data_IF_974100894333
#
_entry.id   IF_974100894333
#
_cell.length_a   1.000
_cell.length_b   1.000
_cell.length_c   1.000
_cell.angle_alpha   90.00
_cell.angle_beta   90.00
_cell.angle_gamma   90.00
#
_symmetry.space_group_name_H-M   'P 1'
#
loop_
_entity.id
_entity.type
_entity.pdbx_description
1 polymer ?
#
# COMPACT_ATOMS: atom_id res chain seq x y z
N UNK A 1 55.35 -23.29 79.01
CA UNK A 1 55.92 -22.93 77.88
C UNK A 1 54.91 -23.61 76.82
N UNK A 2 54.48 -22.69 75.97
CA UNK A 2 53.17 -22.83 75.32
C UNK A 2 52.09 -23.91 74.98
N UNK A 3 51.06 -23.66 75.57
CA UNK A 3 49.50 -24.40 74.87
C UNK A 3 49.57 -23.75 73.86
N UNK A 4 49.10 -24.87 72.78
CA UNK A 4 48.57 -25.19 71.41
C UNK A 4 46.76 -24.08 71.83
N UNK A 5 46.73 -23.49 71.00
CA UNK A 5 45.16 -23.35 70.80
C UNK A 5 44.44 -23.16 68.94
N UNK A 6 43.85 -24.17 68.72
CA UNK A 6 43.19 -24.63 67.89
C UNK A 6 42.54 -23.05 67.48
N UNK A 7 42.00 -23.30 66.04
CA UNK A 7 40.75 -21.88 65.72
C UNK A 7 40.06 -22.59 64.93
N UNK A 8 39.02 -22.83 65.34
CA UNK A 8 37.73 -23.56 64.19
C UNK A 8 37.65 -22.32 63.45
N UNK A 9 37.39 -22.38 62.09
CA UNK A 9 36.87 -21.55 61.34
C UNK A 9 35.30 -21.66 60.80
N UNK A 10 34.44 -20.89 61.37
CA UNK A 10 33.30 -20.75 61.51
C UNK A 10 32.60 -20.15 59.47
N UNK A 11 32.23 -20.94 58.87
CA UNK A 11 31.75 -20.89 57.28
C UNK A 11 30.00 -20.34 57.40
N UNK A 12 30.09 -19.10 57.28
CA UNK A 12 28.69 -18.24 57.08
C UNK A 12 28.25 -18.81 55.82
N UNK A 13 26.94 -19.05 55.66
CA UNK A 13 26.34 -19.22 54.18
C UNK A 13 25.49 -18.21 54.58
N UNK A 14 25.81 -17.00 53.65
CA UNK A 14 25.03 -15.93 53.60
C UNK A 14 23.50 -17.01 51.56
N UNK A 15 22.02 -16.61 51.96
CA UNK A 15 21.41 -17.06 51.46
C UNK A 15 20.90 -16.12 50.62
N UNK A 16 21.56 -15.68 49.33
CA UNK A 16 20.89 -14.36 48.92
C UNK A 16 19.48 -15.15 48.19
N UNK A 17 18.17 -14.26 48.79
CA UNK A 17 17.19 -14.46 48.19
C UNK A 17 16.93 -13.60 46.37
N UNK A 18 17.01 -14.09 45.66
CA UNK A 18 16.57 -13.76 44.48
C UNK A 18 15.23 -13.88 43.80
N UNK A 19 14.56 -12.49 44.32
CA UNK A 19 13.60 -11.63 43.81
C UNK A 19 13.49 -11.79 42.21
N UNK A 20 12.67 -12.75 42.08
CA UNK A 20 12.00 -12.76 40.48
C UNK A 20 11.16 -11.71 40.65
N UNK A 21 11.03 -10.46 39.57
CA UNK A 21 10.07 -9.51 39.36
C UNK A 21 8.99 -10.78 38.45
N UNK A 22 7.66 -10.52 38.98
CA UNK A 22 6.40 -11.73 38.61
C UNK A 22 6.41 -10.42 37.58
N UNK A 23 6.62 -10.75 36.26
CA UNK A 23 6.52 -9.66 34.88
C UNK A 23 4.45 -10.25 35.06
N UNK A 24 3.81 -9.18 35.18
CA UNK A 24 2.41 -9.60 35.08
C UNK A 24 2.35 -9.51 33.97
N UNK A 25 1.14 -10.42 33.07
CA UNK A 25 0.86 -11.06 31.89
C UNK A 25 0.31 -9.06 31.38
N UNK A 26 0.80 -8.55 30.46
CA UNK A 26 0.21 -7.35 30.31
C UNK A 26 -0.92 -7.81 29.92
N UNK A 27 -2.47 -8.10 30.17
CA UNK A 27 -3.25 -7.77 29.66
C UNK A 27 -3.22 -6.93 28.18
N UNK A 28 -3.08 -7.53 26.72
CA UNK A 28 -3.85 -7.36 25.89
C UNK A 28 -4.67 -6.74 25.89
N UNK A 29 -5.10 -5.34 26.26
CA UNK A 29 -6.21 -4.88 25.80
C UNK A 29 -6.43 -3.95 24.22
N UNK A 30 -7.03 -4.20 23.62
CA UNK A 30 -7.56 -3.52 22.17
C UNK A 30 -7.24 -2.00 22.54
N UNK A 31 -6.87 -1.70 20.79
CA UNK A 31 -6.97 -0.19 20.53
C UNK A 31 -7.71 0.28 21.07
N UNK A 32 -7.94 2.22 21.02
CA UNK A 32 -8.20 3.36 21.14
C UNK A 32 -8.02 3.87 20.65
N UNK A 33 -8.55 4.61 19.57
CA UNK A 33 -8.89 5.19 18.49
C UNK A 33 -9.41 6.68 18.47
N UNK A 34 -8.91 7.64 18.84
CA UNK A 34 -9.86 8.81 18.20
C UNK A 34 -9.77 10.27 17.54
N UNK A 35 -10.67 10.75 17.50
CA UNK A 35 -10.21 12.06 16.71
C UNK A 35 -10.36 12.71 17.48
N UNK A 36 -9.73 13.96 17.72
CA UNK A 36 -9.72 15.35 18.47
C UNK A 36 -9.17 16.26 17.55
N UNK A 37 -9.62 17.59 18.45
CA UNK A 37 -9.29 18.91 17.74
C UNK A 37 -10.83 19.26 16.93
N UNK A 38 -10.13 20.46 16.13
CA UNK A 38 -11.26 20.68 14.89
C UNK A 38 -10.57 21.18 13.65
N UNK A 39 -11.02 21.26 12.48
CA UNK A 39 -10.78 22.01 11.50
C UNK A 39 -9.52 22.86 11.62
N UNK A 40 -8.27 22.38 10.86
CA UNK A 40 -7.06 22.74 11.05
C UNK A 40 -6.31 22.08 11.90
N UNK A 41 -7.00 21.47 12.88
CA UNK A 41 -6.03 20.94 14.07
C UNK A 41 -6.65 19.51 14.57
N UNK A 42 -7.31 18.90 13.63
CA UNK A 42 -7.92 17.70 13.70
C UNK A 42 -6.13 16.86 13.89
N UNK A 43 -6.43 15.86 15.18
CA UNK A 43 -5.74 14.81 15.02
C UNK A 43 -5.95 13.57 15.26
N UNK A 44 -5.61 12.35 15.06
CA UNK A 44 -5.63 11.13 15.54
C UNK A 44 -5.11 10.57 16.59
N UNK A 45 -5.50 10.06 17.54
CA UNK A 45 -4.82 9.51 18.58
C UNK A 45 -5.48 8.17 18.79
N UNK A 46 -4.03 7.22 19.05
CA UNK A 46 -4.03 5.79 19.57
C UNK A 46 -4.11 5.86 21.09
N UNK A 47 -4.80 5.09 21.91
CA UNK A 47 -4.55 4.62 23.36
C UNK A 47 -4.15 6.29 24.13
N UNK A 48 -4.53 7.15 23.48
CA UNK A 48 -4.39 8.71 24.46
C UNK A 48 -3.23 9.37 23.65
N UNK A 49 -2.64 8.59 22.96
CA UNK A 49 -0.96 9.21 21.93
C UNK A 49 -1.34 9.53 20.77
N UNK A 50 -0.82 10.92 20.31
CA UNK A 50 -0.89 11.64 18.68
C UNK A 50 -0.56 10.51 18.26
N UNK A 51 -1.33 10.15 16.91
CA UNK A 51 -0.71 9.36 15.71
C UNK A 51 -1.01 9.82 14.53
N UNK A 52 0.02 9.98 14.09
CA UNK A 52 -0.31 10.40 12.30
C UNK A 52 -0.09 9.37 11.51
N UNK A 53 -0.91 8.76 10.40
CA UNK A 53 -0.60 8.14 9.98
C UNK A 53 0.79 8.27 8.64
N UNK A 54 1.62 7.26 9.21
CA UNK A 54 2.59 6.66 8.25
C UNK A 54 2.67 5.33 7.53
N UNK A 55 1.74 5.17 6.16
CA UNK A 55 0.65 4.30 5.59
C UNK A 55 1.53 3.48 5.06
N UNK A 56 1.50 2.50 4.69
CA UNK A 56 1.92 1.36 3.45
C UNK A 56 0.46 0.55 3.29
N UNK A 57 0.21 0.53 1.83
CA UNK A 57 -1.14 -0.23 1.49
C UNK A 57 0.01 -1.81 0.98
N UNK A 58 -0.85 -2.45 1.58
CA UNK A 58 -0.02 -4.08 1.85
C UNK A 58 -0.98 -5.05 1.80
N UNK A 59 -1.76 -5.87 0.84
CA UNK A 59 -2.65 -6.35 0.71
C UNK A 59 -2.75 -7.72 0.90
N UNK A 60 -1.80 -8.37 0.24
CA UNK A 60 -1.40 -9.71 0.99
C UNK A 60 0.30 -9.65 1.80
N UNK A 61 0.06 -10.15 3.05
CA UNK A 61 1.29 -10.25 3.67
C UNK A 61 2.46 -11.02 3.63
N UNK A 62 2.57 -12.05 2.94
CA UNK A 62 3.29 -12.78 1.82
C UNK A 62 2.97 -13.16 0.45
N UNK A 63 4.38 -12.51 -0.24
CA UNK A 63 4.36 -12.51 -1.57
C UNK A 63 4.53 -14.51 -2.12
N UNK A 64 4.29 -14.67 -3.22
CA UNK A 64 4.57 -15.85 -4.14
C UNK A 64 5.99 -16.96 -3.73
N UNK A 65 6.94 -15.80 -3.59
CA UNK A 65 8.14 -16.13 -2.83
C UNK A 65 8.57 -16.36 -1.61
N UNK A 66 7.74 -16.36 -1.06
CA UNK A 66 7.65 -16.15 0.40
C UNK A 66 8.27 -14.81 1.10
N UNK A 67 8.06 -14.09 0.47
CA UNK A 67 8.38 -12.61 1.02
C UNK A 67 7.64 -12.05 2.30
N UNK A 68 8.05 -11.34 3.31
CA UNK A 68 7.24 -10.90 4.28
C UNK A 68 6.99 -9.38 3.98
N UNK A 69 5.62 -9.02 3.49
CA UNK A 69 5.63 -7.29 3.14
C UNK A 69 5.21 -6.31 4.35
N UNK A 70 4.71 -7.16 5.53
CA UNK A 70 4.83 -6.56 6.89
C UNK A 70 5.74 -6.02 7.44
N UNK A 71 6.71 -7.20 7.14
CA UNK A 71 8.42 -6.80 7.83
C UNK A 71 8.75 -5.43 6.68
N UNK A 72 8.42 -5.50 5.57
CA UNK A 72 8.85 -4.50 4.85
C UNK A 72 8.44 -2.96 4.79
N UNK A 73 6.96 -3.23 4.93
CA UNK A 73 6.49 -1.88 5.63
C UNK A 73 7.42 -1.14 7.11
N UNK A 74 7.13 -2.30 7.72
CA UNK A 74 8.01 -1.94 9.47
C UNK A 74 9.58 -1.29 8.96
N UNK A 75 10.28 -1.44 8.23
CA UNK A 75 11.57 -1.46 7.96
C UNK A 75 11.27 0.02 6.66
N UNK A 76 10.10 0.10 6.42
CA UNK A 76 9.97 1.35 5.43
C UNK A 76 10.10 2.86 6.42
N UNK A 77 9.80 2.11 7.64
CA UNK A 77 9.17 3.55 8.71
C UNK A 77 7.74 3.59 8.45
N UNK A 78 7.27 2.61 7.86
CA UNK A 78 5.74 2.86 8.53
C UNK A 78 4.84 2.63 9.82
N UNK A 79 4.05 2.93 10.36
CA UNK A 79 3.31 2.59 11.81
C UNK A 79 2.09 2.19 11.26
N UNK A 80 1.60 2.35 10.23
CA UNK A 80 0.36 1.45 10.01
C UNK A 80 0.52 0.82 8.48
N UNK A 81 -0.51 -0.35 8.20
CA UNK A 81 -0.88 -0.94 7.04
C UNK A 81 -2.38 -0.62 6.25
N UNK A 82 -2.56 -0.66 5.32
CA UNK A 82 -4.48 -1.19 4.78
C UNK A 82 -4.66 -2.32 3.77
N UNK A 83 -5.56 -2.79 4.34
CA UNK A 83 -6.42 -3.88 3.38
C UNK A 83 -7.65 -2.90 3.28
N UNK A 84 -8.05 -4.02 1.78
CA UNK A 84 -9.36 -3.50 0.86
C UNK A 84 -10.32 -4.17 1.20
N UNK A 85 -10.25 -5.77 1.84
CA UNK A 85 -11.48 -6.95 1.91
C UNK A 85 -11.20 -7.45 2.73
N UNK A 86 -12.24 -8.15 3.52
CA UNK A 86 -12.08 -8.87 5.11
C UNK A 86 -11.41 -10.54 4.62
N UNK A 87 -11.50 -10.56 3.52
CA UNK A 87 -10.13 -11.76 3.32
C UNK A 87 -8.42 -11.57 3.05
N UNK A 88 -8.55 -10.08 3.27
CA UNK A 88 -6.91 -10.05 3.42
C UNK A 88 -6.62 -9.78 4.57
N UNK A 89 -7.59 -9.06 5.56
CA UNK A 89 -7.44 -8.97 6.93
C UNK A 89 -7.58 -9.47 7.94
N UNK A 90 -7.03 -10.85 7.87
CA UNK A 90 -6.99 -12.21 8.75
C UNK A 90 -5.95 -12.02 9.75
N UNK A 91 -6.68 -12.69 10.97
CA UNK A 91 -5.92 -12.72 12.32
C UNK A 91 -5.00 -13.05 12.15
N UNK A 92 -4.05 -13.41 11.29
CA UNK A 92 -2.81 -14.01 11.16
C UNK A 92 -2.00 -12.85 10.66
N UNK A 93 -2.70 -11.69 9.75
CA UNK A 93 -2.57 -10.33 9.45
C UNK A 93 -2.45 -9.75 10.49
N UNK A 94 -3.43 -9.43 11.31
CA UNK A 94 -3.53 -8.92 12.37
C UNK A 94 -2.52 -8.90 13.53
N UNK A 95 -2.24 -10.10 14.09
CA UNK A 95 -1.23 -10.60 14.82
C UNK A 95 0.37 -10.36 14.23
N UNK A 96 0.23 -10.70 12.82
CA UNK A 96 1.97 -9.71 12.12
C UNK A 96 2.04 -8.48 12.77
N UNK A 97 1.16 -8.04 11.80
CA UNK A 97 0.93 -6.57 11.93
C UNK A 97 1.35 -6.01 13.39
N UNK A 98 0.72 -6.18 14.46
CA UNK A 98 1.32 -6.13 16.01
C UNK A 98 2.48 -6.61 16.00
N UNK A 99 2.90 -7.83 15.73
CA UNK A 99 4.49 -8.30 16.28
C UNK A 99 5.16 -7.07 15.57
N UNK A 100 5.11 -6.58 14.26
CA UNK A 100 5.86 -5.54 13.74
C UNK A 100 5.23 -3.78 14.17
N UNK A 101 4.96 -3.79 15.52
CA UNK A 101 4.14 -2.69 15.38
C UNK A 101 3.60 -1.75 14.30
N UNK A 102 2.87 -2.38 13.60
CA UNK A 102 1.51 -1.86 12.58
C UNK A 102 0.54 -2.12 13.15
N UNK A 103 0.41 -0.71 13.03
CA UNK A 103 -1.41 -0.57 13.36
C UNK A 103 -2.06 -0.92 11.69
N UNK A 104 -3.46 -1.63 11.75
CA UNK A 104 -4.63 -1.86 10.44
C UNK A 104 -5.28 -0.75 9.92
N UNK A 105 -5.40 -0.42 9.02
CA UNK A 105 -6.75 -0.07 8.27
C UNK A 105 -7.07 -1.36 7.81
N UNK A 106 -8.78 -1.35 7.97
CA UNK A 106 -9.06 -2.68 7.78
C UNK A 106 -10.09 -2.75 7.27
N UNK A 107 -9.81 -3.16 5.94
CA UNK A 107 -10.82 -2.82 4.52
C UNK A 107 -11.81 -3.84 4.74
N UNK A 108 -12.98 -3.18 4.37
CA UNK A 108 -14.12 -4.18 3.94
C UNK A 108 -14.60 -3.81 2.47
N UNK A 109 -14.31 -4.48 1.67
CA UNK A 109 -14.99 -4.46 0.64
C UNK A 109 -16.33 -3.96 0.11
N UNK A 110 -16.99 -3.16 -0.28
CA UNK A 110 -18.31 -2.89 -1.04
C UNK A 110 -18.49 -2.90 -2.66
N UNK A 111 -18.88 -4.11 -3.25
CA UNK A 111 -19.19 -3.82 -4.60
C UNK A 111 -20.11 -2.72 -5.23
N UNK A 112 -19.64 -1.84 -6.42
CA UNK A 112 -20.30 -1.24 -7.05
C UNK A 112 -21.43 -1.61 -7.54
N UNK A 113 -22.71 -0.64 -7.39
CA UNK A 113 -23.63 -1.52 -8.98
C UNK A 113 -23.29 -0.79 -9.70
N UNK A 114 -23.88 -1.78 -11.13
CA UNK A 114 -23.78 -1.41 -12.63
C UNK A 114 -24.91 -2.45 -13.03
N UNK A 115 -25.42 -1.64 -14.20
CA UNK A 115 -26.58 -2.01 -14.61
C UNK A 115 -26.62 -3.49 -15.51
N UNK A 116 -27.32 -4.41 -14.96
CA UNK A 116 -27.85 -5.32 -15.34
C UNK A 116 -25.95 -6.18 -14.54
N UNK A 117 -26.12 -5.65 -13.18
CA UNK A 117 -24.79 -6.42 -12.05
C UNK A 117 -25.98 -6.99 -11.24
N UNK A 118 -25.40 -8.25 -10.30
CA UNK A 118 -26.30 -8.60 -9.23
C UNK A 118 -26.06 -7.85 -7.85
N UNK A 119 -25.59 -6.71 -8.07
CA UNK A 119 -25.38 -5.54 -6.92
C UNK A 119 -26.45 -4.66 -7.14
N UNK A 120 -27.06 -4.18 -6.15
CA UNK A 120 -27.98 -3.08 -6.00
C UNK A 120 -28.08 -2.84 -4.84
N UNK A 121 -28.39 -1.22 -4.40
CA UNK A 121 -28.51 -0.77 -2.98
C UNK A 121 -30.14 -0.39 -2.77
N UNK A 122 -30.69 -0.25 -3.57
CA UNK A 122 -32.19 -0.25 -3.70
C UNK A 122 -33.13 -1.24 -3.16
N UNK A 123 -33.53 -0.66 -1.59
CA UNK A 123 -34.35 -1.67 -0.84
C UNK A 123 -33.48 -2.81 -0.16
N UNK A 124 -34.18 -3.30 0.58
CA UNK A 124 -33.15 -4.19 1.77
C UNK A 124 -33.29 -5.81 0.98
N UNK A 125 -32.44 -6.05 -0.26
CA UNK A 125 -31.81 -6.94 -0.80
C UNK A 125 -31.02 -8.32 -0.09
N UNK A 126 -30.77 -9.68 -0.94
CA UNK A 126 -29.90 -10.48 -0.03
C UNK A 126 -28.64 -9.96 -0.16
N UNK A 127 -28.02 -9.21 -1.29
CA UNK A 127 -26.70 -8.98 -0.76
C UNK A 127 -26.01 -7.49 0.03
N UNK A 128 -27.03 -7.10 0.06
CA UNK A 128 -27.37 -5.73 1.31
C UNK A 128 -27.56 -6.49 2.89
N UNK A 129 -28.18 -7.42 3.06
CA UNK A 129 -28.07 -8.83 4.15
C UNK A 129 -26.98 -9.18 4.39
N UNK A 130 -26.56 -9.61 3.32
CA UNK A 130 -24.88 -10.80 3.65
C UNK A 130 -24.17 -9.67 3.86
N UNK A 131 -23.81 -8.38 3.37
CA UNK A 131 -23.15 -7.88 3.84
C UNK A 131 -23.41 -7.41 5.15
N UNK A 132 -23.94 -6.42 5.74
CA UNK A 132 -24.51 -6.23 6.87
C UNK A 132 -23.85 -7.67 7.60
N UNK A 133 -24.20 -8.79 7.89
CA UNK A 133 -23.74 -9.79 8.62
C UNK A 133 -22.16 -10.44 8.59
N UNK A 134 -21.49 -10.13 7.35
CA UNK A 134 -20.48 -9.78 7.05
C UNK A 134 -19.50 -8.57 7.92
N UNK A 135 -20.23 -7.60 7.65
CA UNK A 135 -19.59 -6.39 8.39
C UNK A 135 -18.98 -6.71 10.11
N UNK A 136 -20.53 -7.37 10.63
CA UNK A 136 -21.05 -7.70 11.64
C UNK A 136 -20.30 -8.49 12.71
N UNK A 137 -19.67 -9.59 11.99
CA UNK A 137 -19.05 -10.52 11.57
C UNK A 137 -17.30 -10.61 11.97
N UNK A 138 -16.86 -9.75 10.90
CA UNK A 138 -15.95 -9.25 11.37
C UNK A 138 -15.46 -8.31 12.20
N UNK A 139 -16.10 -7.48 12.22
CA UNK A 139 -16.49 -6.11 13.57
C UNK A 139 -15.98 -7.11 14.63
N UNK A 140 -17.21 -7.77 14.81
CA UNK A 140 -16.92 -8.60 16.42
C UNK A 140 -15.75 -9.57 16.49
N UNK A 141 -15.02 -10.19 15.52
CA UNK A 141 -13.88 -10.78 15.68
C UNK A 141 -12.78 -10.08 15.73
N UNK A 142 -12.59 -8.65 15.67
CA UNK A 142 -11.67 -8.13 15.59
C UNK A 142 -11.67 -6.50 16.76
N UNK A 143 -13.03 -6.23 16.78
CA UNK A 143 -12.91 -4.74 17.60
C UNK A 143 -12.30 -4.64 18.39
N UNK A 144 -11.41 -5.99 19.79
CA UNK A 144 -10.99 -6.08 20.27
C UNK A 144 -9.35 -6.41 20.17
N UNK A 145 -8.96 -6.61 18.95
CA UNK A 145 -7.33 -6.33 18.15
C UNK A 145 -6.74 -5.35 18.94
N UNK A 146 -5.39 -5.28 19.18
CA UNK A 146 -4.86 -4.48 19.23
C UNK A 146 -3.97 -3.46 18.48
N UNK A 147 -4.05 -3.97 17.17
CA UNK A 147 -3.53 -3.34 16.33
C UNK A 147 -4.77 -2.56 14.87
N UNK A 148 -5.70 -2.97 15.57
CA UNK A 148 -6.73 -2.04 14.83
C UNK A 148 -7.12 -0.81 14.79
N UNK A 149 -6.26 0.07 13.67
CA UNK A 149 -6.42 1.83 13.72
C UNK A 149 -7.79 2.06 13.10
N UNK A 150 -8.66 1.54 12.42
CA UNK A 150 -9.88 2.04 12.13
C UNK A 150 -10.57 1.07 11.23
N UNK A 151 -11.64 0.92 10.34
CA UNK A 151 -12.58 0.48 10.09
C UNK A 151 -12.80 1.16 8.18
N UNK A 152 -12.27 0.58 7.68
CA UNK A 152 -12.49 0.88 6.26
C UNK A 152 -13.39 0.34 5.38
N UNK A 153 -14.85 0.78 5.35
CA UNK A 153 -15.72 0.43 4.70
C UNK A 153 -16.28 0.30 3.49
N UNK A 154 -15.59 0.05 2.27
CA UNK A 154 -15.73 0.50 0.83
C UNK A 154 -14.57 0.86 0.50
N UNK A 155 -14.01 0.90 -1.24
CA UNK A 155 -12.94 1.28 -1.92
C UNK A 155 -13.73 2.30 -3.05
N UNK A 156 -13.73 2.95 -3.35
CA UNK A 156 -14.14 3.93 -4.36
C UNK A 156 -15.45 3.13 -4.96
N UNK A 157 -16.91 2.68 -4.28
CA UNK A 157 -17.81 2.11 -4.72
C UNK A 157 -18.65 3.27 -5.30
N UNK A 158 -19.07 4.33 -5.01
CA UNK A 158 -19.63 5.32 -5.65
C UNK A 158 -19.61 5.87 -6.86
N UNK A 159 -17.76 6.03 -6.97
CA UNK A 159 -17.38 6.47 -8.07
C UNK A 159 -17.91 5.26 -9.27
N UNK A 160 -17.27 3.98 -8.89
CA UNK A 160 -17.74 3.30 -10.37
C UNK A 160 -19.18 2.82 -10.29
N UNK A 161 -20.22 3.12 -9.15
CA UNK A 161 -21.81 2.93 -9.33
C UNK A 161 -21.52 4.15 -10.52
N UNK A 162 -22.55 3.96 -11.57
CA UNK A 162 -22.67 5.13 -12.45
C UNK A 162 -23.98 5.73 -12.67
N UNK A 163 -25.05 4.71 -11.83
CA UNK A 163 -26.43 5.12 -11.56
C UNK A 163 -26.82 5.64 -10.90
N UNK A 164 -27.88 7.51 -10.56
CA UNK A 164 -27.62 7.98 -9.65
C UNK A 164 -28.51 7.84 -8.42
N UNK A 165 -29.79 6.80 -8.65
CA UNK A 165 -30.28 6.26 -7.40
C UNK A 165 -29.82 5.35 -7.23
N UNK A 166 -28.91 4.62 -7.28
CA UNK A 166 -27.91 3.33 -7.11
C UNK A 166 -26.98 4.32 -6.02
N UNK A 167 -26.36 5.20 -6.94
CA UNK A 167 -25.06 5.54 -5.78
C UNK A 167 -25.72 6.86 -4.65
N UNK A 168 -26.92 7.34 -4.45
CA UNK A 168 -27.57 7.86 -3.67
C UNK A 168 -28.11 6.51 -2.59
N UNK A 169 -28.72 5.20 -2.89
CA UNK A 169 -28.86 4.21 -1.89
C UNK A 169 -27.41 3.42 -1.34
N UNK A 170 -26.49 3.31 -2.56
CA UNK A 170 -25.23 2.84 -1.70
C UNK A 170 -24.78 4.00 -0.65
N UNK A 171 -24.59 5.46 -1.43
CA UNK A 171 -24.60 6.13 0.22
C UNK A 171 -25.26 6.18 1.67
N UNK A 172 -26.56 6.05 1.61
CA UNK A 172 -27.09 5.62 2.62
C UNK A 172 -26.96 4.13 3.24
N UNK A 173 -26.67 3.38 2.21
CA UNK A 173 -26.58 1.87 3.15
C UNK A 173 -24.75 2.01 3.42
N UNK A 174 -23.74 3.29 3.26
CA UNK A 174 -22.70 3.42 3.99
C UNK A 174 -23.22 3.89 5.12
N UNK A 175 -23.86 4.82 5.66
CA UNK A 175 -24.39 5.06 6.63
C UNK A 175 -24.88 4.64 7.47
N UNK A 176 -26.02 3.79 7.30
CA UNK A 176 -26.50 2.04 7.94
C UNK A 176 -24.97 1.32 8.49
N UNK A 177 -24.08 1.22 7.97
CA UNK A 177 -22.71 0.75 7.86
C UNK A 177 -21.79 1.04 8.88
N UNK A 178 -21.78 2.66 9.02
CA UNK A 178 -20.85 3.34 9.92
C UNK A 178 -21.38 3.28 11.17
N UNK A 179 -22.84 3.81 11.65
CA UNK A 179 -23.74 3.88 12.78
C UNK A 179 -23.31 2.40 13.17
N UNK A 180 -23.85 1.75 12.24
CA UNK A 180 -23.41 -0.06 12.93
C UNK A 180 -22.48 -0.40 13.50
N UNK A 181 -21.30 0.15 12.71
CA UNK A 181 -20.03 -0.46 13.36
C UNK A 181 -19.50 0.71 14.29
N UNK A 182 -20.17 1.90 14.56
CA UNK A 182 -19.73 2.82 15.65
C UNK A 182 -20.34 1.71 17.23
N UNK A 183 -21.76 1.19 17.05
CA UNK A 183 -22.74 0.09 17.78
C UNK A 183 -21.69 -0.73 18.25
N UNK A 184 -21.03 -1.54 17.57
CA UNK A 184 -20.49 -2.56 17.66
C UNK A 184 -19.20 -2.29 18.49
N UNK A 185 -18.62 -1.23 17.67
CA UNK A 185 -17.32 -0.84 18.70
C UNK A 185 -17.18 0.50 18.45
N UNK A 186 -17.39 1.15 19.49
CA UNK A 186 -17.66 2.36 20.08
C UNK A 186 -15.89 3.13 20.11
N UNK A 187 -14.40 2.03 19.89
CA UNK A 187 -13.42 2.47 20.13
C UNK A 187 -12.67 3.01 18.78
N UNK A 188 -13.25 2.69 17.68
CA UNK A 188 -12.51 3.06 16.42
C UNK A 188 -13.51 3.92 15.20
N UNK A 189 -12.47 4.99 14.88
CA UNK A 189 -13.18 5.42 13.78
C UNK A 189 -13.70 4.96 12.32
N UNK A 190 -14.55 5.27 12.21
CA UNK A 190 -15.07 4.65 10.51
C UNK A 190 -14.79 5.23 8.99
N UNK A 191 -13.80 4.92 8.22
CA UNK A 191 -13.45 5.72 7.20
C UNK A 191 -14.16 4.79 5.82
N UNK A 192 -14.48 6.18 4.70
CA UNK A 192 -14.98 5.41 3.14
C UNK A 192 -13.39 5.95 2.63
N UNK A 193 -13.47 5.13 1.72
CA UNK A 193 -12.29 5.67 0.34
C UNK A 193 -12.74 5.40 -0.62
N UNK A 194 -13.10 7.05 -1.18
CA UNK A 194 -13.36 8.05 -2.24
C UNK A 194 -12.15 7.67 -3.00
N UNK A 195 -12.38 7.69 -4.89
CA UNK A 195 -11.59 7.85 -6.20
C UNK A 195 -11.53 9.11 -5.77
N UNK A 196 -10.19 10.01 -5.15
CA UNK A 196 -10.90 11.60 -5.12
C UNK A 196 -11.57 12.26 -4.25
N UNK A 197 -11.71 13.40 -4.73
CA UNK A 197 -12.80 13.98 -3.94
C UNK A 197 -14.31 13.56 -4.58
N UNK A 198 -14.46 12.56 -5.25
CA UNK A 198 -15.76 12.38 -5.89
C UNK A 198 -17.02 11.79 -5.45
N UNK A 199 -16.01 11.23 -3.99
CA UNK A 199 -17.88 11.16 -3.48
C UNK A 199 -18.37 12.16 -2.52
N UNK A 200 -17.58 13.09 -1.98
CA UNK A 200 -18.14 14.19 -1.50
C UNK A 200 -19.46 14.81 -1.48
N UNK A 201 -19.80 14.81 -2.27
CA UNK A 201 -21.64 15.37 -2.33
C UNK A 201 -22.21 14.58 -2.03
N UNK A 202 -22.13 13.04 -2.02
CA UNK A 202 -22.76 11.99 -1.39
C UNK A 202 -22.72 11.87 0.13
N UNK A 203 -20.74 11.63 0.44
CA UNK A 203 -20.57 11.89 1.78
C UNK A 203 -21.53 13.17 3.09
N UNK A 204 -21.53 14.23 2.50
CA UNK A 204 -22.05 15.43 2.92
C UNK A 204 -23.57 15.19 2.77
N UNK A 205 -24.17 14.68 2.09
CA UNK A 205 -25.45 14.94 2.20
C UNK A 205 -26.02 13.33 3.14
N UNK A 206 -25.58 12.48 3.21
CA UNK A 206 -26.30 10.92 3.25
C UNK A 206 -25.17 10.49 4.37
N UNK A 207 -24.35 10.33 4.66
CA UNK A 207 -23.42 9.65 5.58
C UNK A 207 -22.51 10.86 6.67
N UNK A 208 -23.46 11.50 7.64
CA UNK A 208 -23.24 12.06 8.72
C UNK A 208 -22.83 11.31 9.90
N UNK A 209 -22.47 10.31 9.38
CA UNK A 209 -21.75 9.39 10.74
C UNK A 209 -20.68 8.56 10.09
N UNK A 210 -19.85 9.41 9.17
CA UNK A 210 -18.36 9.32 8.95
C UNK A 210 -17.58 9.82 9.81
N UNK A 211 -16.20 9.21 10.34
CA UNK A 211 -15.46 9.81 11.04
C UNK A 211 -14.19 10.41 10.54
N UNK A 212 -13.56 9.70 8.77
CA UNK A 212 -12.71 9.92 8.29
C UNK A 212 -12.89 10.02 6.56
N UNK A 213 -12.59 11.13 5.64
CA UNK A 213 -13.24 11.11 4.85
C UNK A 213 -11.75 10.24 4.22
N UNK A 214 -11.76 9.42 3.33
CA UNK A 214 -10.62 8.62 2.49
C UNK A 214 -10.50 9.25 1.30
N UNK A 215 -9.40 9.35 0.46
CA UNK A 215 -8.86 9.46 -0.67
C UNK A 215 -8.12 8.91 -1.52
N UNK A 216 -8.23 7.84 -2.13
CA UNK A 216 -7.29 7.69 -2.97
C UNK A 216 -6.78 8.42 -4.27
N UNK A 217 -5.79 9.14 -4.30
CA UNK A 217 -5.07 10.22 -5.21
C UNK A 217 -3.52 9.87 -6.09
N UNK A 218 -4.14 9.94 -7.16
CA UNK A 218 -3.09 9.53 -8.16
C UNK A 218 -2.71 10.76 -8.83
N UNK A 219 -3.13 12.21 -8.73
CA UNK A 219 -2.71 13.57 -9.45
C UNK A 219 -2.22 13.91 -8.41
N UNK A 220 -2.64 15.32 -7.84
CA UNK A 220 -2.60 16.37 -6.94
C UNK A 220 -3.27 16.46 -6.01
N UNK A 221 -2.41 16.23 -4.88
CA UNK A 221 -2.81 16.67 -3.09
C UNK A 221 -3.74 17.55 -2.90
N UNK A 222 -2.87 18.90 -3.50
CA UNK A 222 -3.22 20.26 -3.15
C UNK A 222 -4.63 20.28 -4.00
N UNK A 223 -4.85 20.26 -4.71
CA UNK A 223 -6.22 20.19 -5.37
C UNK A 223 -6.93 19.22 -4.83
N UNK A 224 -7.04 18.16 -4.71
CA UNK A 224 -7.62 17.00 -3.75
C UNK A 224 -8.26 17.91 -2.23
N UNK A 225 -6.92 18.18 -1.61
CA UNK A 225 -7.53 19.22 -0.61
C UNK A 225 -8.41 20.07 -0.42
N UNK A 226 -8.13 21.09 -1.76
CA UNK A 226 -8.80 22.29 -1.73
C UNK A 226 -10.59 22.19 -2.19
N UNK A 227 -10.83 21.04 -3.09
CA UNK A 227 -11.93 20.58 -2.84
C UNK A 227 -12.67 19.64 -1.86
N UNK A 228 -11.81 19.02 -0.80
CA UNK A 228 -12.34 18.78 0.31
C UNK A 228 -12.71 19.90 1.33
N UNK A 229 -11.60 21.06 1.02
CA UNK A 229 -11.74 22.19 2.20
C UNK A 229 -13.26 22.60 1.46
N UNK A 230 -13.48 23.49 0.78
CA UNK A 230 -15.05 23.98 -0.35
C UNK A 230 -15.84 22.72 0.48
N UNK A 231 -15.90 21.50 0.37
CA UNK A 231 -17.20 20.29 0.94
C UNK A 231 -17.40 20.91 2.40
N UNK A 232 -16.54 21.45 2.86
CA UNK A 232 -17.22 21.90 4.65
C UNK A 232 -17.12 20.43 5.32
N UNK A 233 -16.61 19.69 5.14
CA UNK A 233 -16.53 18.66 6.41
C UNK A 233 -16.45 18.54 7.50
N UNK A 234 -16.98 18.56 8.49
CA UNK A 234 -16.81 18.37 9.90
C UNK A 234 -15.70 17.44 10.60
N UNK A 235 -15.03 16.62 9.21
CA UNK A 235 -14.23 15.14 9.63
C UNK A 235 -13.22 15.62 8.75
N UNK A 236 -11.81 15.17 9.62
CA UNK A 236 -11.12 15.24 8.75
C UNK A 236 -10.77 14.20 7.18
N UNK A 237 -9.44 14.28 6.79
CA UNK A 237 -9.55 13.34 5.48
C UNK A 237 -8.21 12.64 5.87
N UNK A 238 -7.92 11.47 5.41
CA UNK A 238 -7.00 10.80 4.99
C UNK A 238 -6.95 9.94 3.48
N UNK A 239 -5.36 10.32 3.27
CA UNK A 239 -4.91 10.03 1.40
C UNK A 239 -4.85 8.63 1.81
N UNK A 240 -5.87 7.92 1.78
CA UNK A 240 -6.23 6.04 1.66
C UNK A 240 -4.97 5.62 1.02
N UNK A 241 -4.82 5.73 -0.51
CA UNK A 241 -4.17 5.68 -1.62
C UNK A 241 -2.76 6.86 -2.18
N UNK A 242 -1.89 6.43 -2.48
CA UNK A 242 -1.05 7.65 -3.38
C UNK A 242 0.36 7.18 -3.71
N UNK A 243 0.28 7.65 -5.20
CA UNK A 243 1.40 7.04 -5.87
C UNK A 243 1.58 7.10 -7.57
N UNK A 244 2.15 6.94 -8.75
CA UNK A 244 2.43 7.39 -9.52
C UNK A 244 1.27 7.99 -10.20
N UNK A 245 1.06 8.90 -11.80
CA UNK A 245 0.07 9.08 -12.50
C UNK A 245 -0.23 7.48 -12.54
N UNK A 246 -1.66 7.36 -12.57
CA UNK A 246 -2.59 6.79 -13.43
C UNK A 246 -2.81 6.30 -15.06
N UNK A 247 -2.76 5.04 -16.18
CA UNK A 247 -2.69 4.98 -17.15
C UNK A 247 -3.74 5.76 -17.97
N UNK A 248 -4.46 6.12 -16.97
CA UNK A 248 -5.32 7.66 -17.92
C UNK A 248 -4.92 8.97 -17.42
N UNK A 249 -3.90 9.07 -16.65
CA UNK A 249 -3.34 10.27 -16.82
C UNK A 249 -1.82 10.53 -17.76
N UNK A 250 -1.47 8.93 -18.13
CA UNK A 250 -0.13 9.42 -18.91
C UNK A 250 -0.37 9.34 -20.33
N UNK A 251 0.75 9.58 -21.22
CA UNK A 251 0.97 9.74 -22.52
C UNK A 251 0.66 8.25 -23.44
N UNK A 252 -0.29 8.33 -24.47
CA UNK A 252 0.17 6.43 -24.83
C UNK A 252 1.40 6.79 -25.48
N UNK A 253 2.12 5.33 -25.60
CA UNK A 253 3.80 5.38 -26.53
C UNK A 253 3.46 5.01 -28.09
N UNK A 254 4.21 4.80 -28.86
CA UNK A 254 4.01 4.28 -30.28
C UNK A 254 2.96 3.67 -30.37
N UNK A 255 3.02 2.08 -29.79
CA UNK A 255 2.21 1.12 -29.45
C UNK A 255 1.06 1.23 -29.07
N UNK A 256 0.56 2.39 -28.87
CA UNK A 256 -0.92 2.49 -27.92
C UNK A 256 -0.78 1.97 -26.43
N UNK A 257 -0.02 1.66 -25.70
CA UNK A 257 0.42 1.54 -24.45
C UNK A 257 0.89 2.70 -23.86
N UNK A 258 0.12 2.68 -22.45
CA UNK A 258 0.40 4.01 -21.33
C UNK A 258 1.54 3.74 -21.10
N UNK A 259 2.52 5.45 -20.73
CA UNK A 259 3.71 5.24 -20.55
C UNK A 259 4.01 4.85 -18.82
N UNK A 260 4.54 3.75 -19.00
CA UNK A 260 5.05 3.63 -17.20
C UNK A 260 6.27 4.46 -16.75
N UNK A 261 6.08 5.17 -16.04
CA UNK A 261 6.91 5.99 -15.86
C UNK A 261 8.37 5.55 -15.52
N UNK A 262 9.50 6.00 -15.76
CA UNK A 262 10.66 5.93 -14.99
C UNK A 262 10.55 5.83 -13.64
N UNK A 263 11.53 4.91 -12.82
CA UNK A 263 11.41 4.79 -11.46
C UNK A 263 11.83 6.31 -10.62
N UNK A 264 12.76 6.92 -11.30
CA UNK A 264 13.28 8.23 -10.88
C UNK A 264 12.13 8.75 -10.72
N UNK A 265 11.38 9.44 -11.78
CA UNK A 265 10.09 9.93 -11.85
C UNK A 265 9.62 9.59 -10.72
N UNK A 266 8.59 8.28 -10.66
CA UNK A 266 8.43 7.93 -9.42
C UNK A 266 8.62 8.25 -8.13
N UNK A 267 9.84 8.05 -8.12
CA UNK A 267 10.73 8.52 -6.76
C UNK A 267 10.38 9.80 -6.70
N UNK A 268 10.12 11.34 -7.54
CA UNK A 268 10.22 12.11 -7.32
C UNK A 268 8.88 12.76 -7.07
N UNK A 269 7.88 11.67 -7.64
CA UNK A 269 6.18 12.16 -7.31
C UNK A 269 6.12 11.43 -5.93
N UNK A 270 6.30 10.38 -5.31
CA UNK A 270 6.07 10.09 -4.15
C UNK A 270 6.82 10.70 -2.90
N UNK A 271 8.65 11.59 -3.10
CA UNK A 271 8.52 12.62 -1.88
C UNK A 271 7.72 13.52 -2.44
N UNK A 272 7.36 14.38 -3.31
CA UNK A 272 6.41 15.56 -3.57
C UNK A 272 4.87 15.22 -3.09
N UNK A 273 4.49 14.42 -3.90
CA UNK A 273 2.98 13.77 -2.81
C UNK A 273 3.41 13.63 -1.28
N UNK A 274 3.95 12.68 -0.54
CA UNK A 274 4.28 12.30 0.68
C UNK A 274 4.67 13.98 1.52
N UNK A 275 5.36 15.19 0.39
CA UNK A 275 6.04 15.81 1.54
C UNK A 275 4.58 17.13 1.39
N UNK A 276 3.39 16.88 0.33
CA UNK A 276 2.24 17.94 0.76
C UNK A 276 1.29 17.17 1.46
N UNK A 277 1.18 15.80 2.19
CA UNK A 277 0.46 14.67 2.93
C UNK A 277 0.52 16.04 3.75
N UNK A 278 2.20 15.72 4.44
CA UNK A 278 2.77 15.89 5.43
C UNK A 278 2.48 17.26 6.13
N UNK A 279 2.48 18.64 4.92
CA UNK A 279 1.97 20.08 4.83
C UNK A 279 1.31 19.76 5.21
N UNK A 280 -0.09 19.01 5.15
CA UNK A 280 -1.43 19.42 5.17
C UNK A 280 -2.30 18.90 6.75
N UNK A 281 -1.00 18.43 7.27
CA UNK A 281 -1.12 17.70 8.81
C UNK A 281 -2.63 18.90 9.64
N UNK A 282 -3.13 18.32 10.44
CA UNK A 282 -3.93 19.05 11.36
C UNK A 282 -5.59 19.24 10.37
N UNK A 283 -5.68 19.10 8.94
CA UNK A 283 -6.36 19.03 7.54
C UNK A 283 -6.53 17.48 7.70
N UNK A 284 -5.30 16.82 7.19
CA UNK A 284 -5.05 15.73 7.20
C UNK A 284 -4.43 14.58 8.26
N UNK A 285 -5.05 13.20 8.32
CA UNK A 285 -4.46 12.63 9.19
C UNK A 285 -3.28 11.60 9.09
N UNK A 286 -3.32 11.59 7.86
CA UNK A 286 -1.69 10.72 6.98
C UNK A 286 -2.26 10.36 6.14
N UNK A 287 -1.84 9.19 5.52
CA UNK A 287 -1.82 8.63 4.22
C UNK A 287 -1.04 6.93 3.84
N UNK A 288 -1.38 6.56 3.06
CA UNK A 288 -0.96 4.97 2.84
C UNK A 288 -0.64 5.15 1.75
N UNK A 289 0.94 4.78 1.14
CA UNK A 289 1.69 4.80 -0.41
C UNK A 289 1.32 3.53 -0.74
N UNK A 290 0.87 3.53 -2.05
CA UNK A 290 0.63 2.38 -2.84
C UNK A 290 1.51 2.03 -4.18
N UNK A 291 2.49 1.01 -3.70
CA UNK A 291 2.07 -0.26 -2.63
C UNK A 291 2.92 -0.96 -2.62
N UNK A 292 2.83 -1.88 -0.99
CA UNK A 292 4.05 -3.10 -1.29
C UNK A 292 3.21 -3.96 -1.13
N UNK A 293 3.78 -5.04 -1.83
CA UNK A 293 3.45 -6.38 -2.37
C UNK A 293 3.79 -6.72 -4.40
N UNK A 294 2.84 -7.76 -4.60
CA UNK A 294 3.57 -7.79 -6.27
C UNK A 294 2.03 -7.91 -6.70
N UNK A 295 1.21 -6.96 -6.72
CA UNK A 295 0.22 -6.69 -7.77
C UNK A 295 0.67 -6.39 -8.66
N UNK A 296 0.22 -6.98 -9.80
CA UNK A 296 0.23 -6.28 -11.07
C UNK A 296 -1.48 -5.96 -11.76
N UNK A 297 -0.95 -4.87 -12.17
CA UNK A 297 -2.36 -3.97 -12.76
C UNK A 297 -1.44 -3.17 -14.07
N UNK A 298 -1.96 -3.26 -15.11
CA UNK A 298 -1.53 -2.40 -16.88
C UNK A 298 0.35 -3.22 -16.89
N UNK A 299 0.89 -3.40 -15.98
CA UNK A 299 2.10 -3.55 -15.93
C UNK A 299 2.64 -4.23 -14.44
N UNK A 300 4.17 -4.62 -14.71
CA UNK A 300 4.21 -5.53 -13.58
C UNK A 300 5.15 -4.52 -12.64
N UNK A 301 5.25 -3.07 -13.25
CA UNK A 301 6.02 -2.14 -12.18
C UNK A 301 5.23 -0.58 -11.83
N UNK A 302 4.05 -0.83 -12.22
CA UNK A 302 3.17 0.95 -12.26
C UNK A 302 3.04 0.78 -10.91
N UNK A 303 2.66 0.10 -9.38
CA UNK A 303 2.79 0.77 -8.60
C UNK A 303 3.37 0.29 -7.39
N UNK A 304 3.82 -0.42 -7.59
CA UNK A 304 4.82 -1.44 -6.19
C UNK A 304 5.96 -0.61 -6.01
N UNK A 305 6.45 -0.17 -4.75
CA UNK A 305 7.73 0.07 -4.28
C UNK A 305 8.64 -0.84 -4.12
N UNK A 306 8.49 -1.78 -4.39
CA UNK A 306 9.34 -3.07 -4.36
C UNK A 306 9.00 -3.88 -5.69
N UNK A 307 10.12 -4.54 -5.87
CA UNK A 307 10.20 -5.91 -6.56
C UNK A 307 10.17 -7.23 -5.75
N UNK A 308 9.39 -8.54 -5.66
CA UNK A 308 9.84 -9.56 -4.78
C UNK A 308 10.12 -8.32 -3.40
N UNK A 309 11.72 -9.10 -2.42
CA UNK A 309 11.99 -8.31 -1.87
C UNK A 309 13.03 -6.87 -1.93
N UNK A 310 13.40 -6.62 -3.04
CA UNK A 310 13.76 -5.64 -3.79
C UNK A 310 12.89 -4.01 -4.07
N UNK A 311 14.04 -3.14 -2.94
CA UNK A 311 13.76 -2.06 -2.73
C UNK A 311 14.30 -1.00 -3.90
N UNK A 312 12.70 -0.58 -4.39
CA UNK A 312 12.70 1.13 -5.28
C UNK A 312 13.72 1.83 -5.18
N UNK A 313 13.56 3.11 -5.80
CA UNK A 313 13.69 3.95 -5.57
C UNK A 313 12.93 4.97 -4.76
N UNK A 314 11.51 4.42 -5.06
CA UNK A 314 10.16 5.48 -4.29
C UNK A 314 10.02 4.93 -2.96
N UNK A 315 10.43 3.82 -2.63
CA UNK A 315 10.21 2.93 -1.12
C UNK A 315 11.54 3.80 -0.66
N UNK A 316 12.88 4.46 -0.74
CA UNK A 316 13.46 5.10 -0.43
C UNK A 316 13.59 6.95 -0.21
N UNK A 317 12.59 7.24 -1.00
CA UNK A 317 12.40 8.04 -0.97
C UNK A 317 11.54 8.47 0.53
N UNK A 318 10.27 7.43 0.21
CA UNK A 318 9.38 7.33 1.54
C UNK A 318 9.96 6.88 2.74
N UNK A 319 11.01 6.59 2.50
CA UNK A 319 11.59 5.94 4.01
C UNK A 319 12.61 7.11 4.26
N UNK A 320 13.04 7.92 3.57
CA UNK A 320 13.62 9.03 4.25
C UNK A 320 12.65 10.25 5.07
N UNK A 321 10.95 10.21 4.73
CA UNK A 321 10.53 10.93 4.58
C UNK A 321 10.03 10.50 6.50
N UNK A 322 9.83 9.22 5.97
CA UNK A 322 8.74 8.38 7.40
C UNK A 322 9.90 8.49 8.43
N UNK A 323 10.71 8.21 8.27
CA UNK A 323 12.12 7.93 9.90
C UNK A 323 12.88 9.07 9.79
N UNK A 324 13.21 10.41 8.87
CA UNK A 324 14.31 11.24 9.02
C UNK A 324 15.56 10.93 8.33
N UNK A 325 15.98 9.16 8.41
CA UNK A 325 16.92 8.79 8.09
C UNK A 325 17.30 8.98 6.87
N UNK A 326 18.93 8.55 6.49
CA UNK A 326 19.14 8.28 5.24
C UNK A 326 19.47 6.66 5.08
N UNK A 327 19.35 6.08 3.38
CA UNK A 327 19.52 5.01 3.67
C UNK A 327 21.09 4.47 3.71
N UNK A 328 21.40 3.70 3.79
CA UNK A 328 22.94 3.62 3.91
C UNK A 328 23.52 3.00 3.08
N UNK A 329 23.08 2.45 1.48
CA UNK A 329 23.13 1.83 0.38
C UNK A 329 22.08 2.95 -0.54
N UNK A 330 22.45 3.36 -1.62
CA UNK A 330 21.44 3.97 -2.75
C UNK A 330 20.92 3.20 -3.82
N UNK A 331 19.81 3.25 -4.16
CA UNK A 331 19.19 2.23 -5.30
C UNK A 331 20.11 2.84 -6.70
N UNK A 332 20.22 1.71 -7.70
CA UNK A 332 20.70 2.22 -8.44
C UNK A 332 20.03 3.13 -9.89
N UNK A 333 20.26 3.77 -11.05
CA UNK A 333 19.96 4.52 -11.68
C UNK A 333 19.84 4.04 -13.19
N UNK A 334 18.71 3.73 -13.50
CA UNK A 334 18.79 3.20 -15.14
C UNK A 334 19.00 5.05 -16.21
N UNK A 335 19.84 4.82 -17.01
CA UNK A 335 19.85 6.19 -17.41
C UNK A 335 19.43 5.70 -19.02
N UNK A 336 19.61 4.58 -19.44
CA UNK A 336 18.98 3.81 -20.65
C UNK A 336 18.47 2.87 -20.94
N UNK A 337 17.09 2.74 -21.70
CA UNK A 337 16.70 1.48 -22.17
C UNK A 337 16.23 1.72 -23.47
N UNK A 338 16.63 1.19 -24.45
CA UNK A 338 16.65 1.15 -25.98
C UNK A 338 15.76 0.10 -26.62
N UNK A 339 15.36 -0.31 -27.02
CA UNK A 339 15.04 -1.66 -28.18
C UNK A 339 15.51 -0.66 -30.04
N UNK A 340 16.58 -1.57 -30.28
CA UNK A 340 16.34 -0.83 -31.38
C UNK A 340 14.91 -0.96 -32.31
N UNK A 341 14.47 -1.66 -32.39
CA UNK A 341 12.80 -2.06 -32.67
C UNK A 341 12.29 -1.79 -32.02
N UNK A 342 10.85 -1.66 -32.18
CA UNK A 342 9.49 -1.92 -31.26
C UNK A 342 7.96 -2.10 -32.36
N UNK A 343 7.68 -2.18 -33.38
CA UNK A 343 7.11 -1.71 -34.19
C UNK A 343 7.65 -2.97 -35.38
N UNK A 344 6.48 -3.46 -36.26
CA UNK A 344 6.95 -4.35 -37.45
C UNK A 344 7.78 -5.61 -37.09
N UNK A 345 7.63 -6.21 -35.33
CA UNK A 345 8.70 -7.14 -35.19
C UNK A 345 8.21 -8.14 -35.51
N UNK A 346 9.10 -9.20 -36.56
CA UNK A 346 8.40 -10.61 -37.00
C UNK A 346 8.63 -11.76 -35.79
N UNK A 347 7.69 -12.81 -35.58
CA UNK A 347 7.94 -13.79 -34.81
C UNK A 347 9.43 -14.03 -34.89
N UNK A 348 9.83 -14.18 -33.79
CA UNK A 348 10.95 -14.90 -33.87
C UNK A 348 12.12 -14.01 -34.08
N UNK A 349 11.98 -12.70 -34.29
CA UNK A 349 13.31 -11.69 -35.12
C UNK A 349 14.04 -11.50 -33.39
N UNK A 350 14.71 -10.91 -34.32
CA UNK A 350 16.18 -10.98 -32.75
C UNK A 350 16.13 -9.47 -33.09
N UNK A 351 16.12 -9.11 -31.95
CA UNK A 351 16.11 -7.28 -31.36
C UNK A 351 17.23 -6.69 -30.41
N UNK A 352 17.74 -5.63 -30.84
CA UNK A 352 19.02 -5.17 -29.82
C UNK A 352 18.27 -4.66 -28.78
N UNK A 353 19.21 -4.70 -27.35
CA UNK A 353 18.76 -4.05 -26.22
C UNK A 353 19.74 -2.97 -26.09
N UNK A 354 19.55 -1.86 -25.46
CA UNK A 354 20.99 -1.10 -25.04
C UNK A 354 20.36 -0.77 -23.67
N UNK A 355 20.99 -1.26 -23.04
CA UNK A 355 20.81 -0.71 -21.24
C UNK A 355 22.02 -0.47 -20.28
N UNK A 356 21.87 0.83 -20.03
CA UNK A 356 23.00 1.78 -19.53
C UNK A 356 21.85 1.87 -18.17
N UNK A 357 23.01 1.75 -16.92
CA UNK A 357 22.79 2.04 -15.27
C UNK A 357 24.04 2.47 -14.40
N UNK A 358 23.74 3.66 -13.59
CA UNK A 358 24.85 3.74 -12.73
C UNK A 358 24.28 3.41 -11.12
N UNK A 359 24.97 3.18 -10.11
CA UNK A 359 25.43 2.59 -8.90
C UNK A 359 25.71 4.09 -7.96
N UNK A 360 25.21 4.38 -6.97
CA UNK A 360 25.83 5.75 -6.82
C UNK A 360 26.46 5.51 -5.31
N UNK A 361 26.70 3.92 -5.25
CA UNK A 361 27.77 3.36 -4.28
C UNK A 361 28.98 2.51 -4.82
N UNK A 362 28.92 2.53 -6.20
CA UNK A 362 30.38 1.78 -7.02
C UNK A 362 29.99 0.61 -6.66
N UNK A 363 28.74 -0.11 -6.64
CA UNK A 363 28.57 -1.30 -6.77
C UNK A 363 28.06 -2.50 -8.06
N UNK A 364 28.91 -3.39 -8.53
CA UNK A 364 28.57 -4.37 -8.79
C UNK A 364 26.84 -4.02 -9.79
N UNK A 365 26.62 -4.23 -10.46
CA UNK A 365 25.26 -4.28 -11.23
C UNK A 365 24.73 -5.43 -11.51
N UNK A 366 23.63 -5.71 -11.35
CA UNK A 366 23.09 -7.48 -12.22
C UNK A 366 21.82 -6.62 -13.06
N UNK A 367 21.93 -7.14 -14.74
CA UNK A 367 20.63 -6.97 -15.27
C UNK A 367 19.95 -8.12 -15.69
N UNK A 368 18.66 -8.13 -15.36
CA UNK A 368 17.65 -9.20 -15.61
C UNK A 368 16.43 -8.51 -16.20
N UNK A 369 15.85 -9.04 -17.42
CA UNK A 369 14.93 -8.99 -17.79
C UNK A 369 13.92 -9.86 -17.71
N UNK A 370 12.53 -9.29 -18.09
CA UNK A 370 11.56 -9.76 -18.17
C UNK A 370 10.20 -9.25 -19.45
N UNK A 371 9.68 -10.25 -20.05
CA UNK A 371 8.94 -9.54 -21.55
C UNK A 371 7.15 -10.49 -20.82
N UNK A 372 6.54 -9.70 -20.40
CA UNK A 372 5.01 -10.11 -20.28
C UNK A 372 4.34 -9.83 -21.53
N UNK A 373 3.08 -10.09 -21.82
CA UNK A 373 1.91 -9.44 -22.16
C UNK A 373 1.63 -8.08 -21.57
N UNK A 374 1.41 -7.55 -22.86
CA UNK A 374 0.84 -6.07 -22.37
C UNK A 374 -0.90 -5.81 -22.45
N UNK A 375 -1.70 -5.99 -21.71
CA UNK A 375 -2.95 -5.14 -21.52
C UNK A 375 -3.27 -4.27 -20.57
N UNK A 376 -4.43 -3.97 -20.49
CA UNK A 376 -4.42 -2.32 -19.75
C UNK A 376 -6.35 -2.11 -19.72
N UNK A 377 -6.35 -2.22 -18.39
CA UNK A 377 -8.09 -1.62 -18.03
C UNK A 377 -8.01 -1.51 -16.38
N UNK A 378 -8.98 -0.64 -15.85
CA UNK A 378 -9.20 -1.04 -14.74
C UNK A 378 -9.83 -1.62 -14.10
N UNK A 379 -9.00 -1.98 -12.96
CA UNK A 379 -9.58 -2.89 -12.11
C UNK A 379 -9.50 -4.21 -12.58
N UNK A 380 -8.50 -4.20 -13.48
CA UNK A 380 -7.67 -5.95 -14.20
C UNK A 380 -6.33 -6.15 -13.51
N UNK A 381 -6.76 -7.54 -12.76
CA UNK A 381 -5.35 -7.71 -11.69
C UNK A 381 -4.87 -8.51 -12.32
N UNK A 382 -3.56 -9.37 -12.35
CA UNK A 382 -3.00 -10.39 -12.91
C UNK A 382 -2.99 -10.69 -14.26
N UNK A 383 -3.75 -9.94 -15.50
CA UNK A 383 -4.02 -10.14 -16.62
C UNK A 383 -2.79 -10.27 -17.82
N UNK A 384 -2.17 -9.80 -17.16
CA UNK A 384 -0.82 -9.93 -18.40
C UNK A 384 -0.04 -10.52 -17.75
N UNK A 385 0.79 -11.58 -18.34
CA UNK A 385 1.56 -13.17 -18.66
C UNK A 385 2.85 -12.83 -18.71
N UNK A 386 3.68 -13.41 -17.86
CA UNK A 386 4.99 -13.20 -18.22
C UNK A 386 5.09 -14.29 -19.53
N UNK A 387 5.99 -13.87 -20.65
CA UNK A 387 6.80 -14.92 -21.71
C UNK A 387 7.62 -15.10 -21.72
N UNK A 388 8.01 -16.60 -21.69
CA UNK A 388 9.22 -16.84 -21.87
C UNK A 388 10.17 -17.21 -23.06
N UNK A 389 11.23 -15.49 -22.89
CA UNK A 389 12.11 -15.51 -24.18
C UNK A 389 13.71 -15.70 -23.92
N UNK A 390 14.12 -15.32 -25.20
CA UNK A 390 15.93 -15.75 -24.64
C UNK A 390 16.54 -14.62 -24.85
N UNK A 391 17.38 -14.14 -23.94
CA UNK A 391 18.14 -13.32 -23.61
C UNK A 391 19.26 -13.45 -23.98
N UNK A 392 20.23 -12.84 -24.63
CA UNK A 392 21.92 -13.07 -25.23
C UNK A 392 22.60 -11.86 -24.39
N UNK A 393 23.82 -12.21 -23.40
CA UNK A 393 24.30 -10.93 -23.47
C UNK A 393 25.74 -10.94 -24.24
N UNK A 394 25.87 -9.38 -24.71
CA UNK A 394 27.31 -10.04 -25.58
C UNK A 394 28.16 -8.45 -25.31
N UNK A 395 28.44 -8.32 -24.30
CA UNK A 395 29.26 -7.87 -23.30
C UNK A 395 28.76 -6.12 -23.04
N UNK A 396 28.59 -5.79 -24.09
CA UNK A 396 28.06 -3.71 -24.62
C UNK A 396 26.77 -3.54 -24.60
N UNK A 397 25.71 -5.12 -25.01
CA UNK A 397 24.48 -5.55 -25.25
C UNK A 397 23.98 -6.48 -24.60
N UNK A 398 22.86 -6.17 -25.17
CA UNK A 398 21.71 -7.65 -24.88
C UNK A 398 20.81 -7.47 -25.87
N UNK A 399 20.63 -8.87 -26.83
CA UNK A 399 19.73 -9.77 -27.51
C UNK A 399 18.51 -9.90 -26.89
N UNK A 400 17.66 -9.83 -27.42
CA UNK A 400 16.41 -10.88 -27.62
C UNK A 400 15.81 -11.43 -28.57
N UNK A 401 15.41 -12.46 -28.05
CA UNK A 401 14.33 -13.43 -29.32
C UNK A 401 12.98 -12.74 -29.49
N UNK A 402 12.48 -12.41 -30.32
CA UNK A 402 10.91 -12.12 -29.72
C UNK A 402 10.19 -13.03 -29.78
N UNK A 403 9.14 -12.37 -28.86
CA UNK A 403 7.95 -13.90 -29.23
C UNK A 403 7.77 -14.25 -30.71
N UNK A 404 7.24 -15.68 -30.44
CA UNK A 404 6.79 -16.41 -31.78
C UNK A 404 5.14 -15.67 -31.92
N UNK A 405 4.20 -15.79 -30.79
CA UNK A 405 3.13 -15.23 -30.93
C UNK A 405 2.96 -14.15 -31.41
N UNK A 406 1.69 -13.09 -32.41
CA UNK A 406 1.49 -11.72 -32.39
C UNK A 406 1.18 -11.56 -31.36
N UNK A 407 1.70 -10.27 -30.89
CA UNK A 407 0.90 -9.18 -29.51
C UNK A 407 1.52 -8.39 -29.92
N UNK A 408 0.54 -7.68 -28.82
CA UNK A 408 1.18 -6.34 -27.77
C UNK A 408 1.88 -6.86 -26.54
N UNK A 409 3.16 -6.71 -26.53
CA UNK A 409 4.44 -6.99 -25.30
C UNK A 409 4.92 -5.87 -24.84
N UNK A 410 5.14 -5.71 -23.24
CA UNK A 410 6.04 -4.81 -22.93
C UNK A 410 7.17 -5.60 -22.05
N UNK A 411 8.83 -5.43 -22.58
CA UNK A 411 9.71 -5.81 -22.58
C UNK A 411 10.48 -4.69 -20.85
N UNK A 412 11.03 -5.75 -19.78
CA UNK A 412 10.86 -4.81 -18.54
C UNK A 412 12.82 -5.21 -18.10
N UNK A 413 13.17 -4.40 -17.77
CA UNK A 413 14.28 -4.14 -17.19
C UNK A 413 14.63 -4.27 -15.78
N UNK A 414 15.25 -4.94 -15.04
CA UNK A 414 15.38 -5.04 -13.58
C UNK A 414 17.21 -4.92 -13.31
N UNK A 415 17.06 -3.81 -12.31
CA UNK A 415 18.59 -3.89 -12.20
C UNK A 415 18.93 -4.24 -10.68
N UNK A 416 19.72 -4.70 -10.32
CA UNK A 416 19.97 -5.04 -8.74
C UNK A 416 21.33 -4.70 -8.50
N UNK A 417 21.44 -3.92 -7.03
CA UNK A 417 22.79 -3.72 -6.56
C UNK A 417 23.47 -5.05 -5.97
N UNK A 418 22.93 -5.93 -5.67
CA UNK A 418 23.28 -7.01 -4.14
C UNK A 418 23.17 -6.06 -3.00
N UNK A 419 22.51 -4.87 -3.05
CA UNK A 419 22.56 -4.49 -1.49
C UNK A 419 21.16 -4.51 -0.97
N UNK A 420 19.88 -5.24 -1.62
CA UNK A 420 19.02 -5.29 -1.51
C UNK A 420 17.60 -4.36 -2.16
N UNK A 421 18.04 -3.49 -3.55
CA UNK A 421 17.66 -2.68 -3.78
C UNK A 421 17.65 -3.19 -5.34
N UNK A 422 16.45 -2.42 -6.00
CA UNK A 422 16.08 -2.60 -7.52
C UNK A 422 15.69 -1.22 -8.39
N UNK A 423 16.37 -0.83 -9.78
CA UNK A 423 15.75 0.23 -10.29
C UNK A 423 15.13 -0.81 -11.86
N UNK A 424 14.00 -0.14 -12.03
CA UNK A 424 13.00 -0.59 -13.24
C UNK A 424 12.66 0.18 -14.37
N UNK A 425 12.87 -0.13 -15.52
CA UNK A 425 12.38 0.37 -16.33
C UNK A 425 11.18 -0.39 -17.28
N UNK A 426 11.19 0.36 -18.35
CA UNK A 426 10.16 -0.72 -19.40
C UNK A 426 9.91 -0.22 -20.49
N UNK A 427 9.78 -0.58 -22.16
CA UNK A 427 9.43 -0.65 -23.05
C UNK A 427 8.19 -1.26 -23.67
N UNK A 428 7.35 -0.96 -24.14
CA UNK A 428 6.12 -1.44 -24.87
C UNK A 428 6.85 -2.36 -26.61
N UNK A 429 6.62 -3.15 -27.18
CA UNK A 429 6.86 -3.96 -28.03
C UNK A 429 5.78 -4.46 -28.73
N UNK A 430 5.76 -4.12 -30.37
CA UNK A 430 4.75 -5.35 -30.81
C UNK A 430 5.47 -6.36 -31.82
N UNK A 431 4.76 -7.40 -31.87
CA UNK A 431 5.39 -8.57 -32.51
C UNK A 431 3.89 -9.11 -33.45
N UNK A 432 4.17 -8.52 -35.32
CA UNK A 432 3.50 -8.45 -36.30
C UNK A 432 3.11 -9.68 -37.33
#
# INVERSE_FOLDING_TARGET
MRKRHSSSVLISFILLLVIFPCFGQETIIGSVVKITGEKGSWALEVNGKPFYIKGAGVGLMTGVGGEDYLKMARELGANAVRTWGTDQGTREYFDTALKYGLMVDAGIWINFAKKGSAYTYIGDNEYNQKKRQEITDYVNKFKDHPALLMWNVGNEAIFFTKDEEERIALAKFLEEMAQMVHKLDPDHPVIYTSADATALPYIQKYVPSLDIFGMNIYGSIRMSHSRWDKAELNIPYCVTEYGPHGPWDVKKDTNGASQDEPDQAKAAIYRNMTNEIIGFKGYNVGGFAFHLGETTQESLTWWNLNYKLLKRPSYWEIYKMYTGSKPSNLPPRIVTLKLSKVKGINPGETIDITAEAVDNDSNPLDYSFVVSTAQEGILQYYVNKEVPVKFENQGTGFKMIAPNAKGLYRLYLFINDGYGNAATANRSFKVE
#
